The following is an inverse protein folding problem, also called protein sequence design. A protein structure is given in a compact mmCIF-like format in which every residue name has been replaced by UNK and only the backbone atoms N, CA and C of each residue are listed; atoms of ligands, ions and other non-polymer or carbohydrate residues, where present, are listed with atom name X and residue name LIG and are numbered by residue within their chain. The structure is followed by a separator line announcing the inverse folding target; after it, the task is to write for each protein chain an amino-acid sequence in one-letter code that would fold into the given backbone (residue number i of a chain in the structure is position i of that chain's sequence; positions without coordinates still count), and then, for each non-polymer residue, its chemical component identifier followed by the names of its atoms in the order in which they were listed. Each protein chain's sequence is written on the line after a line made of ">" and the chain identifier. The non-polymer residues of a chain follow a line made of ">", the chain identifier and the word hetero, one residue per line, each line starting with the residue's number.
data_IF_285648301335
#
_entry.id   IF_285648301335
#
_cell.length_a   1.000
_cell.length_b   1.000
_cell.length_c   1.000
_cell.angle_alpha   90.00
_cell.angle_beta   90.00
_cell.angle_gamma   90.00
#
_symmetry.space_group_name_H-M   'P 1'
#
loop_
_entity.id
_entity.type
_entity.pdbx_description
1 polymer ?
#
# COMPACT_ATOMS: atom_id res chain seq x y z
N UNK A 1 4.79 -47.50 56.86
CA UNK A 1 3.67 -47.31 55.89
C UNK A 1 3.30 -45.78 55.39
N UNK A 2 3.21 -44.92 56.80
CA UNK A 2 2.63 -43.61 56.71
C UNK A 2 4.12 -42.89 56.48
N UNK A 3 4.69 -42.67 56.68
CA UNK A 3 6.23 -42.55 55.97
C UNK A 3 6.38 -42.25 54.38
N UNK A 4 6.35 -43.54 53.68
CA UNK A 4 6.49 -43.27 52.87
C UNK A 4 5.41 -42.59 52.02
N UNK A 5 3.94 -42.40 52.19
CA UNK A 5 2.60 -41.67 51.67
C UNK A 5 3.68 -40.19 51.30
N UNK A 6 4.32 -40.02 52.57
CA UNK A 6 4.53 -38.50 52.66
C UNK A 6 5.48 -37.92 51.44
N UNK A 7 6.37 -39.06 51.62
CA UNK A 7 7.73 -39.04 50.83
C UNK A 7 6.54 -38.80 49.15
N UNK A 8 6.19 -39.41 48.86
CA UNK A 8 5.06 -39.70 47.44
C UNK A 8 4.70 -38.42 47.10
N UNK A 9 3.74 -38.00 47.79
CA UNK A 9 3.31 -36.64 48.12
C UNK A 9 3.98 -35.38 47.48
N UNK A 10 5.25 -35.00 48.10
CA UNK A 10 6.80 -33.85 47.85
C UNK A 10 6.80 -34.01 46.78
N UNK A 11 6.65 -34.62 45.92
CA UNK A 11 7.70 -35.59 44.12
C UNK A 11 6.50 -34.96 43.16
N UNK A 12 4.98 -34.51 44.18
CA UNK A 12 4.37 -33.86 43.21
C UNK A 12 4.38 -32.82 42.77
N UNK A 13 4.67 -32.10 43.51
CA UNK A 13 5.29 -30.16 42.97
C UNK A 13 6.08 -30.10 42.54
N UNK A 14 6.20 -30.85 41.41
CA UNK A 14 6.63 -30.61 40.43
C UNK A 14 5.77 -28.98 39.44
N UNK A 15 6.07 -27.77 40.31
CA UNK A 15 5.68 -26.53 39.43
C UNK A 15 5.51 -26.60 37.74
N UNK A 16 4.51 -26.94 37.63
CA UNK A 16 4.34 -26.73 36.09
C UNK A 16 4.87 -25.67 35.72
N UNK A 17 6.21 -25.07 35.59
CA UNK A 17 6.17 -23.59 34.95
C UNK A 17 5.45 -23.59 33.70
N UNK A 18 4.10 -23.43 33.42
CA UNK A 18 3.20 -22.67 32.13
C UNK A 18 4.43 -21.43 31.73
N UNK A 19 5.23 -21.88 31.13
CA UNK A 19 5.77 -20.82 30.14
C UNK A 19 4.93 -19.88 29.32
N UNK A 20 4.64 -18.99 29.89
CA UNK A 20 3.56 -17.23 29.31
C UNK A 20 4.34 -17.12 28.21
N UNK A 21 3.32 -17.99 26.97
CA UNK A 21 3.84 -17.62 25.53
C UNK A 21 3.55 -15.99 25.61
N UNK A 22 4.63 -15.35 25.21
CA UNK A 22 4.37 -13.59 24.74
C UNK A 22 4.06 -13.49 23.38
N UNK A 23 2.57 -13.24 23.17
CA UNK A 23 2.15 -12.88 21.91
C UNK A 23 2.24 -11.14 21.82
N UNK A 24 2.62 -10.82 20.51
CA UNK A 24 2.22 -9.74 20.31
C UNK A 24 1.23 -9.42 19.20
N UNK A 25 0.59 -8.33 18.66
CA UNK A 25 -0.50 -8.53 17.77
C UNK A 25 0.02 -6.79 16.87
N UNK A 26 0.00 -6.68 15.69
CA UNK A 26 0.35 -5.45 14.91
C UNK A 26 -0.90 -5.19 14.06
N UNK A 27 -1.11 -3.99 13.66
CA UNK A 27 -1.79 -3.17 12.94
C UNK A 27 -1.18 -3.13 11.82
N UNK A 28 -0.88 -4.18 10.86
CA UNK A 28 0.51 -3.62 9.64
C UNK A 28 -0.26 -2.42 8.63
N UNK A 29 -1.31 -2.18 8.48
CA UNK A 29 -2.06 -1.40 7.29
C UNK A 29 -1.81 0.28 8.39
N UNK A 30 -2.06 0.30 9.92
CA UNK A 30 -1.59 1.46 10.44
C UNK A 30 -0.04 1.65 10.65
N UNK A 31 0.49 0.65 10.44
CA UNK A 31 2.33 1.05 10.64
C UNK A 31 2.58 1.66 8.97
N UNK A 32 2.09 0.81 8.20
CA UNK A 32 2.97 1.30 6.70
C UNK A 32 2.51 2.81 6.12
N UNK A 33 0.86 2.67 6.97
CA UNK A 33 0.44 4.52 6.69
C UNK A 33 0.82 5.31 7.84
N UNK A 34 1.48 5.09 8.56
CA UNK A 34 2.32 6.27 9.74
C UNK A 34 3.50 6.46 9.29
N UNK A 35 4.41 5.45 8.46
CA UNK A 35 5.37 5.30 8.68
C UNK A 35 5.79 7.09 7.73
N UNK A 36 6.69 8.18 7.95
CA UNK A 36 7.28 9.23 7.16
C UNK A 36 8.04 9.06 5.82
N UNK A 37 8.46 8.23 5.34
CA UNK A 37 9.53 7.26 4.36
C UNK A 37 8.02 6.96 3.57
N UNK A 38 6.92 5.99 3.80
CA UNK A 38 6.15 5.93 3.01
C UNK A 38 4.99 7.03 2.40
N UNK A 39 4.96 8.12 3.45
CA UNK A 39 4.37 9.65 3.08
C UNK A 39 4.85 10.20 1.98
N UNK A 40 6.16 10.49 1.84
CA UNK A 40 7.33 10.93 1.41
C UNK A 40 7.47 10.44 0.57
N UNK A 41 8.01 9.22 0.17
CA UNK A 41 7.75 8.13 -1.39
C UNK A 41 6.09 8.92 -2.16
N UNK A 42 5.31 8.79 -1.83
CA UNK A 42 3.73 8.36 -2.47
C UNK A 42 3.93 9.81 -2.99
N UNK A 43 4.55 11.04 -2.36
CA UNK A 43 4.31 12.17 -2.73
C UNK A 43 5.46 12.67 -3.56
N UNK A 44 6.70 12.15 -3.51
CA UNK A 44 7.60 11.84 -4.65
C UNK A 44 6.88 11.36 -6.37
N UNK A 45 6.49 10.34 -5.86
CA UNK A 45 5.62 9.81 -6.88
C UNK A 45 4.38 10.80 -7.83
N UNK A 46 3.73 11.25 -6.97
CA UNK A 46 2.71 12.34 -7.35
C UNK A 46 3.09 13.76 -8.18
N UNK A 47 4.47 14.02 -7.55
CA UNK A 47 5.17 14.88 -8.25
C UNK A 47 5.74 14.88 -9.33
N UNK A 48 6.57 13.17 -9.73
CA UNK A 48 6.71 12.57 -10.84
C UNK A 48 6.15 12.30 -11.96
N UNK A 49 4.45 12.41 -11.82
CA UNK A 49 3.59 12.04 -12.53
C UNK A 49 2.41 13.41 -13.18
N UNK A 50 2.93 14.39 -11.98
CA UNK A 50 2.24 15.45 -12.59
C UNK A 50 2.17 16.14 -13.77
N UNK A 51 3.61 16.30 -14.59
CA UNK A 51 3.53 16.84 -15.61
C UNK A 51 3.28 16.20 -16.77
N UNK A 52 2.71 14.67 -16.73
CA UNK A 52 2.89 13.85 -17.71
C UNK A 52 0.96 14.03 -17.87
N UNK A 53 0.35 14.11 -16.25
CA UNK A 53 -1.00 14.40 -16.19
C UNK A 53 -1.43 16.14 -16.91
N UNK A 54 -0.59 16.66 -16.64
CA UNK A 54 -1.18 17.90 -17.56
C UNK A 54 -0.96 18.06 -18.73
N UNK A 55 0.11 17.06 -19.69
CA UNK A 55 0.34 17.01 -20.69
C UNK A 55 -1.14 15.97 -21.74
N UNK A 56 -1.68 15.11 -20.50
CA UNK A 56 -2.76 14.84 -20.82
C UNK A 56 -3.80 15.95 -20.89
N UNK A 57 -4.10 16.33 -19.90
CA UNK A 57 -5.20 17.20 -19.80
C UNK A 57 -5.52 18.32 -20.98
N UNK A 58 -4.17 18.91 -21.39
CA UNK A 58 -3.75 19.50 -22.19
C UNK A 58 -4.43 19.08 -23.83
N UNK A 59 -4.38 17.68 -23.71
CA UNK A 59 -4.62 16.54 -24.80
C UNK A 59 -5.92 16.51 -25.15
N UNK A 60 -6.43 16.53 -23.49
CA UNK A 60 -8.05 16.16 -24.01
C UNK A 60 -8.75 17.54 -24.01
N UNK A 61 -8.41 18.97 -24.23
CA UNK A 61 -8.74 20.06 -23.99
C UNK A 61 -8.69 20.34 -25.74
N UNK A 62 -7.52 19.89 -26.59
CA UNK A 62 -7.69 19.79 -27.87
C UNK A 62 -8.46 18.64 -28.62
N UNK A 63 -8.65 17.61 -27.96
CA UNK A 63 -9.45 16.72 -28.38
C UNK A 63 -11.34 17.45 -28.34
N UNK A 64 -11.58 18.27 -27.58
CA UNK A 64 -12.53 19.06 -27.25
C UNK A 64 -12.61 20.18 -28.22
N UNK A 65 -11.77 20.87 -28.59
CA UNK A 65 -11.73 21.40 -29.67
C UNK A 65 -11.85 21.12 -30.88
N UNK A 66 -11.45 20.13 -31.33
CA UNK A 66 -11.21 19.44 -32.62
C UNK A 66 -12.75 18.82 -33.02
N UNK A 67 -13.49 18.14 -31.44
CA UNK A 67 -15.25 17.97 -31.57
C UNK A 67 -15.78 19.09 -32.13
N UNK A 68 -15.53 20.38 -31.09
CA UNK A 68 -16.48 21.92 -31.48
C UNK A 68 -15.96 22.26 -32.75
N UNK A 69 -15.47 21.98 -33.08
CA UNK A 69 -14.63 22.10 -35.09
C UNK A 69 -15.55 21.39 -35.79
N UNK A 70 -15.74 20.42 -35.52
CA UNK A 70 -16.18 19.22 -36.29
C UNK A 70 -17.88 19.76 -36.66
N UNK A 71 -18.14 19.92 -35.01
CA UNK A 71 -19.90 20.48 -35.09
C UNK A 71 -19.99 21.68 -36.01
N UNK A 72 -18.72 22.94 -36.16
CA UNK A 72 -19.61 24.05 -36.83
C UNK A 72 -19.41 23.49 -38.43
N UNK A 73 -18.48 22.77 -38.82
CA UNK A 73 -18.08 21.77 -40.15
C UNK A 73 -19.54 21.66 -40.53
N UNK A 74 -19.98 20.58 -39.90
CA UNK A 74 -21.19 20.06 -40.21
C UNK A 74 -22.07 20.58 -40.88
N UNK A 75 -22.25 21.71 -39.97
CA UNK A 75 -23.19 23.06 -40.55
C UNK A 75 -22.95 23.67 -41.66
N UNK A 76 -21.81 23.98 -42.62
CA UNK A 76 -21.08 24.25 -43.68
C UNK A 76 -21.10 23.48 -45.00
N UNK A 77 -21.36 22.28 -44.69
CA UNK A 77 -21.43 21.51 -46.03
C UNK A 77 -20.40 21.64 -46.79
N UNK A 78 -18.97 21.21 -46.08
CA UNK A 78 -17.78 21.39 -46.54
C UNK A 78 -17.21 19.61 -46.30
N UNK A 79 -17.76 18.81 -46.83
CA UNK A 79 -17.26 17.34 -47.12
C UNK A 79 -16.00 17.01 -47.05
N UNK A 80 -15.07 17.21 -47.30
CA UNK A 80 -13.76 17.10 -47.52
C UNK A 80 -12.78 17.80 -46.15
N UNK A 81 -13.02 19.11 -45.81
CA UNK A 81 -12.78 19.04 -44.50
C UNK A 81 -13.34 18.41 -43.39
N UNK A 82 -14.66 17.90 -43.23
CA UNK A 82 -15.19 16.95 -42.30
C UNK A 82 -14.27 15.82 -42.25
N UNK A 83 -13.82 15.04 -43.17
CA UNK A 83 -13.15 14.01 -43.35
C UNK A 83 -11.79 14.23 -42.64
N UNK A 84 -10.72 15.18 -43.11
CA UNK A 84 -9.62 15.10 -42.24
C UNK A 84 -9.75 15.83 -40.57
N UNK A 85 -11.09 16.09 -40.44
CA UNK A 85 -11.12 16.57 -38.77
C UNK A 85 -11.53 15.37 -37.95
N UNK A 86 -12.13 14.76 -38.85
CA UNK A 86 -12.54 12.99 -38.35
C UNK A 86 -12.03 12.33 -38.24
N UNK A 87 -10.65 11.65 -39.09
CA UNK A 87 -9.41 11.37 -39.00
C UNK A 87 -8.30 12.16 -37.71
N UNK A 88 -8.19 13.37 -38.05
CA UNK A 88 -7.22 13.86 -36.97
C UNK A 88 -7.94 13.24 -35.44
N UNK A 89 -9.40 14.19 -35.21
CA UNK A 89 -10.10 13.46 -34.19
C UNK A 89 -9.55 12.09 -33.58
N UNK A 90 -9.56 11.13 -34.50
CA UNK A 90 -9.68 9.49 -34.46
C UNK A 90 -8.22 9.22 -34.11
N UNK A 91 -7.20 9.76 -34.44
CA UNK A 91 -6.03 9.40 -34.02
C UNK A 91 -5.43 10.28 -32.87
N UNK A 92 -6.24 11.62 -32.36
CA UNK A 92 -5.63 12.14 -31.33
C UNK A 92 -6.47 11.54 -29.74
N UNK A 93 -7.65 10.99 -29.96
CA UNK A 93 -8.43 9.92 -29.09
C UNK A 93 -7.85 8.69 -28.81
N UNK A 94 -7.23 8.14 -29.87
CA UNK A 94 -6.72 6.82 -29.86
C UNK A 94 -4.67 7.28 -29.21
N UNK A 95 -4.42 8.48 -29.62
CA UNK A 95 -3.54 8.94 -28.63
C UNK A 95 -3.85 8.94 -26.87
N UNK A 96 -4.60 9.87 -26.53
CA UNK A 96 -4.95 10.26 -25.58
C UNK A 96 -5.22 8.39 -24.65
N UNK A 97 -6.03 7.59 -25.38
CA UNK A 97 -6.55 6.29 -24.84
C UNK A 97 -5.17 5.51 -24.44
N UNK A 98 -3.91 5.75 -25.00
CA UNK A 98 -3.22 4.89 -24.92
C UNK A 98 -1.92 5.26 -23.84
N UNK A 99 -2.08 6.74 -24.04
CA UNK A 99 -1.00 7.23 -23.30
C UNK A 99 -1.79 7.15 -21.79
N UNK A 100 -2.87 7.91 -21.72
CA UNK A 100 -3.62 7.54 -20.12
C UNK A 100 -3.44 6.35 -19.91
N UNK A 101 -3.70 4.81 -20.43
CA UNK A 101 -3.89 4.00 -19.80
C UNK A 101 -1.92 3.25 -19.41
N UNK A 102 -1.12 4.01 -20.86
CA UNK A 102 0.24 4.14 -20.00
C UNK A 102 0.48 4.54 -18.57
N UNK A 103 0.22 5.89 -18.53
CA UNK A 103 0.50 6.66 -17.55
C UNK A 103 -0.38 6.23 -16.27
N UNK A 104 -1.05 5.46 -16.02
CA UNK A 104 -1.89 4.65 -15.33
C UNK A 104 -1.28 3.67 -14.54
N UNK A 105 -1.16 2.17 -15.60
CA UNK A 105 -0.32 1.57 -15.12
C UNK A 105 0.93 1.63 -14.58
N UNK A 106 1.90 2.77 -15.16
CA UNK A 106 3.39 3.28 -14.60
C UNK A 106 3.44 3.60 -13.29
N UNK A 107 2.41 4.18 -12.96
CA UNK A 107 1.96 5.14 -11.55
C UNK A 107 2.03 4.01 -10.64
N UNK A 108 0.65 2.93 -11.19
CA UNK A 108 0.40 1.84 -10.34
C UNK A 108 0.82 1.13 -10.15
N UNK A 109 2.45 0.52 -10.78
CA UNK A 109 3.03 0.10 -10.64
C UNK A 109 4.62 0.34 -9.92
N UNK A 110 4.33 1.85 -9.63
CA UNK A 110 5.43 2.19 -8.92
C UNK A 110 5.02 2.43 -7.46
N UNK A 111 3.80 2.65 -7.16
CA UNK A 111 2.84 2.70 -6.16
C UNK A 111 3.05 0.78 -5.30
N UNK A 112 3.05 -0.15 -6.28
CA UNK A 112 2.55 -0.98 -5.95
C UNK A 112 4.23 -1.72 -5.21
N UNK A 113 5.19 -1.18 -6.33
CA UNK A 113 7.20 -1.57 -6.37
C UNK A 113 7.23 -1.02 -4.30
N UNK A 114 6.49 0.58 -4.21
CA UNK A 114 6.60 1.19 -3.45
C UNK A 114 6.52 0.53 -1.43
N UNK A 115 5.04 -0.33 -2.23
CA UNK A 115 3.90 -0.57 -1.10
C UNK A 115 4.80 -2.45 -0.74
N UNK A 116 5.46 -3.26 -1.58
CA UNK A 116 6.52 -4.33 -1.54
C UNK A 116 7.60 -3.99 -1.19
N UNK A 117 7.92 -2.77 -1.09
CA UNK A 117 9.58 -2.34 -0.04
C UNK A 117 9.18 -2.10 0.93
N UNK A 118 7.97 -1.45 1.37
CA UNK A 118 7.99 -1.03 2.71
C UNK A 118 7.34 -2.03 3.30
N UNK A 119 6.38 -2.74 2.81
CA UNK A 119 5.90 -4.39 3.59
C UNK A 119 7.86 -5.47 3.85
N UNK A 120 8.51 -5.27 3.12
CA UNK A 120 9.73 -5.54 3.29
C UNK A 120 10.60 -5.22 4.63
N UNK A 121 10.08 -3.99 4.60
CA UNK A 121 11.01 -2.97 5.89
C UNK A 121 10.12 -3.59 6.94
N UNK A 122 8.92 -3.15 7.01
CA UNK A 122 8.11 -3.65 8.12
C UNK A 122 8.29 -4.87 8.88
N UNK A 123 8.21 -6.26 7.58
CA UNK A 123 8.57 -7.40 8.39
C UNK A 123 9.90 -7.73 8.88
N UNK A 124 10.94 -7.17 8.36
CA UNK A 124 12.27 -6.87 9.00
C UNK A 124 12.25 -6.58 10.45
N UNK A 125 11.54 -5.32 10.43
CA UNK A 125 11.85 -4.81 12.05
C UNK A 125 10.99 -5.54 12.93
N UNK A 126 9.34 -6.11 12.28
CA UNK A 126 9.05 -6.94 13.44
C UNK A 126 9.60 -7.88 13.66
N UNK A 127 10.68 -9.26 13.02
CA UNK A 127 10.95 -10.01 13.08
C UNK A 127 12.58 -9.59 14.47
N UNK A 128 12.98 -8.53 14.22
CA UNK A 128 14.06 -8.09 14.75
C UNK A 128 13.72 -7.95 16.26
N UNK A 129 12.63 -7.00 15.97
CA UNK A 129 11.47 -6.52 17.40
C UNK A 129 11.51 -7.96 17.91
N UNK A 130 10.45 -8.69 17.23
CA UNK A 130 10.31 -10.19 18.28
C UNK A 130 11.26 -11.10 18.47
N UNK A 131 12.69 -11.09 17.88
CA UNK A 131 13.80 -11.52 18.76
C UNK A 131 13.89 -11.08 19.91
N UNK A 132 14.47 -9.69 19.76
CA UNK A 132 14.96 -9.05 20.60
C UNK A 132 14.09 -9.04 21.75
N UNK A 133 12.92 -8.85 21.82
CA UNK A 133 11.51 -8.37 23.23
C UNK A 133 11.43 -9.41 23.59
N UNK A 134 11.79 -10.90 22.92
CA UNK A 134 11.32 -12.59 23.33
C UNK A 134 9.78 -12.82 23.10
N UNK A 135 9.48 -12.15 21.78
CA UNK A 135 7.91 -12.83 21.70
C UNK A 135 8.12 -14.08 21.03
N UNK A 136 6.98 -14.88 21.55
CA UNK A 136 6.87 -16.09 20.90
C UNK A 136 6.09 -16.21 19.79
N UNK A 137 5.02 -15.38 19.47
CA UNK A 137 4.19 -15.11 18.48
C UNK A 137 3.53 -13.71 18.34
N UNK A 138 3.99 -13.34 16.94
CA UNK A 138 3.23 -11.76 16.48
C UNK A 138 2.54 -12.24 15.32
N UNK A 139 0.70 -12.19 15.73
CA UNK A 139 -0.31 -11.86 15.10
C UNK A 139 -0.31 -10.75 14.39
N UNK A 140 -0.99 -10.76 13.15
CA UNK A 140 -1.38 -9.01 12.44
C UNK A 140 -2.72 -9.81 11.32
N UNK A 141 -3.42 -8.72 11.04
CA UNK A 141 -4.62 -8.97 10.01
C UNK A 141 -5.39 -9.54 10.80
N UNK A 142 -6.64 -9.81 10.18
CA UNK A 142 -8.02 -10.32 10.39
C UNK A 142 -8.15 -11.13 11.94
N UNK A 143 -7.73 -10.24 12.77
CA UNK A 143 -7.99 -10.84 14.44
C UNK A 143 -9.29 -9.85 14.51
N UNK A 144 -10.01 -10.46 15.46
CA UNK A 144 -11.67 -10.01 15.92
C UNK A 144 -11.47 -8.68 17.09
N UNK A 145 -10.76 -9.13 17.82
CA UNK A 145 -10.08 -8.34 18.98
C UNK A 145 -9.02 -8.58 19.48
N UNK A 146 -8.47 -7.43 19.72
CA UNK A 146 -7.35 -7.44 20.65
C UNK A 146 -7.10 -5.99 21.42
N UNK A 147 -6.68 -6.40 22.63
CA UNK A 147 -6.06 -5.45 23.67
C UNK A 147 -5.02 -4.63 24.09
N UNK A 148 -4.81 -3.67 24.22
CA UNK A 148 -3.75 -2.91 23.77
C UNK A 148 -2.84 -3.20 24.93
N UNK A 149 -2.80 -4.41 25.93
CA UNK A 149 -1.93 -4.86 26.71
C UNK A 149 -1.27 -5.81 25.71
N UNK A 150 -1.85 -6.27 24.25
CA UNK A 150 -0.53 -7.14 23.58
C UNK A 150 -0.41 -6.35 22.28
N UNK A 151 -0.92 -5.27 21.76
CA UNK A 151 -0.91 -4.42 20.68
C UNK A 151 0.49 -3.64 20.55
N UNK A 152 1.12 -4.10 19.91
CA UNK A 152 2.62 -3.55 19.57
C UNK A 152 2.89 -2.79 18.93
N UNK A 153 1.65 -2.07 17.77
CA UNK A 153 1.88 -1.45 16.81
C UNK A 153 2.78 0.20 16.63
N UNK A 154 2.73 0.95 17.88
CA UNK A 154 3.20 1.96 18.06
C UNK A 154 5.06 1.89 18.44
N UNK A 155 5.01 0.26 18.83
CA UNK A 155 6.47 0.17 19.41
C UNK A 155 7.17 0.16 18.02
N UNK A 156 6.71 -0.60 17.12
CA UNK A 156 6.91 -1.49 15.58
C UNK A 156 7.20 0.27 14.74
N UNK A 157 6.39 0.96 14.65
CA UNK A 157 6.29 2.18 14.33
C UNK A 157 7.73 3.04 14.75
N UNK A 158 7.60 3.11 15.95
CA UNK A 158 8.87 3.46 16.36
C UNK A 158 10.08 3.29 16.39
N UNK A 159 10.46 1.72 16.00
CA UNK A 159 11.57 0.93 15.82
C UNK A 159 12.11 1.65 14.54
N UNK A 160 10.97 1.65 13.18
CA UNK A 160 10.88 1.94 11.95
C UNK A 160 12.02 3.40 11.95
N UNK A 161 10.69 4.20 12.88
CA UNK A 161 11.27 5.67 12.35
C UNK A 161 12.76 5.99 12.80
N UNK A 162 13.23 4.85 13.52
CA UNK A 162 14.73 5.46 14.17
C UNK A 162 15.84 4.95 12.77
N UNK A 163 15.31 4.19 12.05
CA UNK A 163 16.32 3.65 11.07
C UNK A 163 16.49 4.73 9.83
#
# INVERSE_FOLDING_TARGET
>A
MRALVVFFCCLLCFSSNAENIKVGFIDTNQVITSLSQYKSSLEQIAIQFEPKKQELLDLFKHIELVRSNIDLIKKSDSSQSLENELVKLSNLEQSFKQETEYWQKTMNNQKIELLNEIELLVNKAINEYALRESYDLILYDNIAFVSDKVDITQEIISEIEKL
#
